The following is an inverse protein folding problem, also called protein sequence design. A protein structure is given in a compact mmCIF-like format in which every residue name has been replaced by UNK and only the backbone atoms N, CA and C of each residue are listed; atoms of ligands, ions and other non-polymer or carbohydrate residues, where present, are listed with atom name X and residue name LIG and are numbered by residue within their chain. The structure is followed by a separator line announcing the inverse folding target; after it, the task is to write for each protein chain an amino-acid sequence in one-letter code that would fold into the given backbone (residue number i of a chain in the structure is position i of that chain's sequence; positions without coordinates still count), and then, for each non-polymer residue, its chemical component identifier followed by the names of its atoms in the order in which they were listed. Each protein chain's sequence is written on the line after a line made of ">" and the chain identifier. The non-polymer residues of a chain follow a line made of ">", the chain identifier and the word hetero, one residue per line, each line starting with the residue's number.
data_IF_984391542831
#
_entry.id   IF_984391542831
#
_cell.length_a   1.000
_cell.length_b   1.000
_cell.length_c   1.000
_cell.angle_alpha   90.00
_cell.angle_beta   90.00
_cell.angle_gamma   90.00
#
_symmetry.space_group_name_H-M   'P 1'
#
loop_
_entity.id
_entity.type
_entity.pdbx_description
1 polymer ?
#
# COMPACT_ATOMS: atom_id res chain seq x y z
N UNK A 1 -23.84 27.18 -24.72
CA UNK A 1 -23.27 26.37 -24.44
C UNK A 1 -24.51 26.37 -23.03
N UNK A 2 -25.35 24.98 -22.58
CA UNK A 2 -25.65 24.96 -21.76
C UNK A 2 -25.34 25.43 -20.76
N UNK A 3 -26.37 26.41 -19.37
CA UNK A 3 -26.02 26.68 -18.28
C UNK A 3 -25.89 25.69 -17.31
N UNK A 4 -24.43 25.93 -15.98
CA UNK A 4 -25.02 25.26 -15.41
C UNK A 4 -25.91 25.42 -13.83
N UNK A 5 -26.82 26.29 -14.40
CA UNK A 5 -27.58 26.73 -13.36
C UNK A 5 -27.32 28.15 -12.53
N UNK A 6 -27.68 28.16 -11.22
CA UNK A 6 -27.10 28.60 -9.90
C UNK A 6 -25.59 28.27 -10.08
N UNK A 7 -25.07 27.59 -10.44
CA UNK A 7 -23.38 27.53 -10.27
C UNK A 7 -22.82 28.58 -11.35
N UNK A 8 -23.37 29.06 -12.18
CA UNK A 8 -23.14 29.75 -13.00
C UNK A 8 -23.14 31.46 -12.89
N UNK A 9 -23.22 31.29 -11.75
CA UNK A 9 -22.97 32.85 -10.58
C UNK A 9 -21.65 32.56 -10.31
N UNK A 10 -21.47 31.67 -9.58
CA UNK A 10 -19.67 31.48 -9.39
C UNK A 10 -18.63 31.60 -10.42
N UNK A 11 -17.53 32.48 -10.30
CA UNK A 11 -16.24 32.60 -11.20
C UNK A 11 -15.71 30.68 -11.58
N UNK A 12 -14.95 30.77 -12.32
CA UNK A 12 -14.41 29.66 -13.05
C UNK A 12 -13.49 29.26 -11.94
N UNK A 13 -12.86 29.83 -11.32
CA UNK A 13 -11.81 29.56 -10.50
C UNK A 13 -12.20 28.65 -9.03
N UNK A 14 -13.55 29.51 -8.45
CA UNK A 14 -14.07 29.32 -7.67
C UNK A 14 -14.67 28.18 -7.73
N UNK A 15 -15.49 27.30 -8.76
CA UNK A 15 -15.76 26.31 -8.97
C UNK A 15 -14.96 25.48 -9.00
N UNK A 16 -13.65 25.76 -9.87
CA UNK A 16 -13.05 24.51 -10.02
C UNK A 16 -11.75 24.44 -8.21
N UNK A 17 -12.12 25.46 -7.91
CA UNK A 17 -11.36 25.06 -6.37
C UNK A 17 -12.57 24.16 -5.69
N UNK A 18 -13.72 24.53 -5.62
CA UNK A 18 -14.92 23.55 -4.60
C UNK A 18 -15.16 22.33 -5.17
N UNK A 19 -14.62 21.73 -6.92
CA UNK A 19 -14.24 20.83 -7.05
C UNK A 19 -13.07 20.24 -6.99
N UNK A 20 -12.22 20.55 -6.35
CA UNK A 20 -10.87 20.07 -5.86
C UNK A 20 -11.25 19.23 -4.36
N UNK A 21 -12.42 19.59 -3.59
CA UNK A 21 -12.54 19.29 -2.18
C UNK A 21 -13.99 18.34 -2.71
N UNK A 22 -14.55 17.69 -3.84
CA UNK A 22 -15.06 16.98 -4.21
C UNK A 22 -14.47 15.42 -4.26
N UNK A 23 -15.13 14.33 -3.91
CA UNK A 23 -14.98 12.58 -4.65
C UNK A 23 -15.24 12.75 -5.78
N UNK A 24 -14.55 12.01 -6.86
CA UNK A 24 -15.08 11.48 -7.80
C UNK A 24 -16.15 10.84 -8.39
N UNK A 25 -16.72 10.97 -7.40
CA UNK A 25 -18.15 9.77 -7.67
C UNK A 25 -19.15 11.30 -8.01
N UNK A 26 -18.88 12.05 -7.01
CA UNK A 26 -19.99 12.97 -7.32
C UNK A 26 -19.46 14.21 -8.26
N UNK A 27 -18.26 13.88 -9.06
CA UNK A 27 -17.59 15.03 -9.85
C UNK A 27 -17.78 14.18 -11.31
N UNK A 28 -18.21 12.71 -11.22
CA UNK A 28 -18.38 12.31 -12.34
C UNK A 28 -19.95 12.35 -12.74
N UNK A 29 -21.20 12.26 -11.75
CA UNK A 29 -22.31 12.39 -11.54
C UNK A 29 -22.23 13.97 -12.05
N UNK A 30 -21.64 14.70 -11.36
CA UNK A 30 -21.80 15.94 -12.44
C UNK A 30 -21.38 16.49 -13.66
N UNK A 31 -20.68 15.62 -13.96
CA UNK A 31 -20.50 15.38 -15.81
C UNK A 31 -21.52 15.45 -16.44
N UNK A 32 -22.75 14.38 -15.90
CA UNK A 32 -23.37 13.99 -16.51
C UNK A 32 -24.72 14.89 -16.94
N UNK A 33 -24.87 15.47 -16.16
CA UNK A 33 -25.86 17.03 -15.93
C UNK A 33 -25.62 17.90 -17.22
N UNK A 34 -24.97 18.24 -17.46
CA UNK A 34 -25.25 19.29 -19.00
C UNK A 34 -23.67 19.08 -19.38
N UNK A 35 -23.17 19.53 -20.62
CA UNK A 35 -22.26 19.37 -21.70
C UNK A 35 -21.45 20.38 -20.55
N UNK A 36 -22.02 21.76 -20.01
CA UNK A 36 -20.46 22.38 -19.30
C UNK A 36 -20.24 22.09 -17.99
N UNK A 37 -21.02 21.32 -17.48
CA UNK A 37 -20.85 20.59 -16.43
C UNK A 37 -19.64 19.98 -16.70
N UNK A 38 -19.85 18.96 -17.67
CA UNK A 38 -18.25 18.00 -18.10
C UNK A 38 -16.82 18.56 -18.59
N UNK A 39 -17.10 20.25 -19.21
CA UNK A 39 -16.41 20.59 -20.02
C UNK A 39 -15.57 21.34 -18.56
N UNK A 40 -16.40 21.53 -17.66
CA UNK A 40 -15.75 22.42 -16.60
C UNK A 40 -14.74 21.45 -15.61
N UNK A 41 -15.35 20.14 -15.26
CA UNK A 41 -14.82 19.08 -14.42
C UNK A 41 -13.81 18.47 -15.73
N UNK A 42 -13.95 18.57 -16.96
CA UNK A 42 -12.73 17.80 -17.56
C UNK A 42 -11.26 18.53 -17.77
N UNK A 43 -11.79 20.04 -17.32
CA UNK A 43 -10.63 21.08 -17.57
C UNK A 43 -10.04 21.48 -15.80
N UNK A 44 -9.89 20.58 -14.92
CA UNK A 44 -9.55 20.49 -13.82
C UNK A 44 -8.35 19.56 -13.81
N UNK A 45 -7.22 19.72 -13.39
CA UNK A 45 -5.92 19.35 -13.30
C UNK A 45 -5.74 17.90 -12.21
N UNK A 46 -6.90 18.07 -11.35
CA UNK A 46 -6.80 16.76 -10.48
C UNK A 46 -7.80 15.60 -11.10
N UNK A 47 -8.30 16.02 -12.11
CA UNK A 47 -9.55 15.22 -13.11
C UNK A 47 -8.47 14.76 -14.24
N UNK A 48 -8.10 15.32 -14.69
CA UNK A 48 -7.46 14.80 -15.87
C UNK A 48 -6.47 14.70 -15.88
N UNK A 49 -5.01 14.57 -14.84
CA UNK A 49 -4.13 14.03 -14.12
C UNK A 49 -4.52 12.31 -14.28
N UNK A 50 -5.83 12.14 -12.80
CA UNK A 50 -6.09 11.26 -12.67
C UNK A 50 -6.23 10.35 -13.94
N UNK A 51 -7.35 10.68 -14.59
CA UNK A 51 -7.95 9.83 -16.00
C UNK A 51 -6.82 9.78 -17.32
N UNK A 52 -5.80 10.55 -17.37
CA UNK A 52 -4.53 10.25 -17.98
C UNK A 52 -3.71 9.14 -16.99
N UNK A 53 -3.18 9.44 -16.07
CA UNK A 53 -2.20 8.92 -15.86
C UNK A 53 -2.46 7.71 -14.71
N UNK A 54 -3.69 7.65 -13.78
CA UNK A 54 -4.20 6.70 -12.98
C UNK A 54 -5.76 5.93 -12.95
N UNK A 55 -5.64 5.86 -14.68
CA UNK A 55 -7.42 5.68 -14.59
C UNK A 55 -8.08 3.75 -13.98
N UNK A 56 -7.17 3.04 -14.12
CA UNK A 56 -7.31 1.67 -13.05
C UNK A 56 -7.22 2.35 -11.82
N UNK A 57 -6.79 2.73 -11.32
CA UNK A 57 -7.09 3.58 -9.78
C UNK A 57 -8.06 3.64 -9.85
N UNK A 58 -8.98 4.66 -10.40
CA UNK A 58 -9.97 5.09 -10.69
C UNK A 58 -11.07 4.35 -10.69
N UNK A 59 -10.66 2.98 -11.60
CA UNK A 59 -11.54 2.10 -11.76
C UNK A 59 -11.78 0.82 -10.58
N UNK A 60 -10.37 0.59 -9.79
CA UNK A 60 -10.40 -0.25 -8.88
C UNK A 60 -10.97 0.45 -7.48
N UNK A 61 -10.73 1.68 -7.56
CA UNK A 61 -11.61 3.29 -6.40
C UNK A 61 -13.32 2.69 -6.53
N UNK A 62 -14.04 2.76 -8.00
CA UNK A 62 -15.10 2.49 -8.38
C UNK A 62 -15.49 1.28 -8.06
N UNK A 63 -15.13 0.06 -8.50
CA UNK A 63 -15.65 -1.60 -8.11
C UNK A 63 -15.30 -1.93 -6.56
N UNK A 64 -14.24 -0.79 -5.86
CA UNK A 64 -14.69 -1.56 -4.41
C UNK A 64 -15.43 -0.05 -3.81
N UNK A 65 -16.37 0.32 -4.43
CA UNK A 65 -16.70 1.89 -3.78
C UNK A 65 -16.48 2.66 -3.11
N UNK A 66 -15.24 2.37 -3.27
CA UNK A 66 -14.30 4.09 -2.47
C UNK A 66 -14.07 5.21 -3.24
N UNK A 67 -14.63 5.28 -4.45
CA UNK A 67 -14.59 6.86 -5.43
C UNK A 67 -15.40 7.80 -4.24
N UNK A 68 -16.32 7.63 -3.48
CA UNK A 68 -17.26 8.48 -2.37
C UNK A 68 -16.24 8.98 -1.12
N UNK A 69 -15.39 8.31 -0.94
CA UNK A 69 -14.29 8.70 0.01
C UNK A 69 -13.27 9.73 0.00
N UNK A 70 -12.93 9.69 -1.31
CA UNK A 70 -11.69 10.93 -1.40
C UNK A 70 -11.86 11.95 -2.61
N UNK A 71 -11.68 12.86 -2.08
CA UNK A 71 -11.26 14.07 -2.83
C UNK A 71 -10.83 14.20 -3.60
N UNK A 72 -10.79 14.90 -5.02
CA UNK A 72 -9.84 15.14 -6.14
C UNK A 72 -8.57 15.59 -5.73
N UNK A 73 -8.53 16.76 -5.04
CA UNK A 73 -7.27 17.19 -4.44
C UNK A 73 -6.41 16.15 -3.93
N UNK A 74 -7.17 15.01 -3.03
CA UNK A 74 -6.67 13.95 -2.43
C UNK A 74 -5.69 12.76 -3.46
N UNK A 75 -6.18 12.67 -4.08
CA UNK A 75 -6.23 11.70 -5.59
C UNK A 75 -4.85 12.03 -6.00
N UNK A 76 -4.71 13.70 -6.30
CA UNK A 76 -4.06 14.16 -7.56
C UNK A 76 -2.83 14.12 -6.02
N UNK A 77 -2.38 14.65 -5.38
CA UNK A 77 -2.04 15.10 -3.92
C UNK A 77 -0.74 13.46 -4.20
N UNK A 78 -1.75 12.45 -3.71
CA UNK A 78 -1.13 10.64 -3.32
C UNK A 78 -0.65 10.44 -5.12
N UNK A 79 -1.26 11.27 -6.36
CA UNK A 79 -0.17 10.64 -8.00
C UNK A 79 0.65 11.09 -7.82
N UNK A 80 0.99 12.33 -7.16
CA UNK A 80 2.34 13.50 -7.02
C UNK A 80 3.26 13.25 -6.12
N UNK A 81 3.08 12.31 -4.58
CA UNK A 81 4.08 11.94 -3.76
C UNK A 81 4.57 10.32 -4.30
N UNK A 82 5.65 10.22 -4.25
CA UNK A 82 6.87 9.16 -4.38
C UNK A 82 6.46 8.66 -3.31
N UNK A 83 6.35 8.60 -2.07
CA UNK A 83 6.71 8.08 -0.81
C UNK A 83 5.66 7.04 -0.06
N UNK A 84 5.79 6.38 0.06
CA UNK A 84 5.11 5.10 1.31
C UNK A 84 5.00 5.89 2.93
N UNK A 85 3.85 5.73 2.70
CA UNK A 85 3.23 7.02 4.24
C UNK A 85 3.80 6.18 5.35
N UNK A 86 4.53 4.87 5.52
CA UNK A 86 4.36 4.15 6.75
C UNK A 86 6.17 4.16 6.76
N UNK A 87 7.04 3.76 5.48
CA UNK A 87 7.99 3.70 5.73
C UNK A 87 9.25 4.98 5.26
N UNK A 88 8.46 5.90 4.08
CA UNK A 88 9.13 6.72 3.29
C UNK A 88 9.58 6.62 1.77
N UNK A 89 10.19 4.77 1.71
CA UNK A 89 10.61 4.14 0.65
C UNK A 89 9.47 4.71 -0.52
N UNK A 90 9.95 4.25 -1.86
CA UNK A 90 9.11 4.45 -3.03
C UNK A 90 8.15 3.10 -2.57
N UNK A 91 6.64 4.06 -2.78
CA UNK A 91 5.22 3.60 -2.37
C UNK A 91 4.49 3.06 -3.81
N UNK A 92 5.06 2.28 -4.22
CA UNK A 92 4.84 1.59 -5.92
C UNK A 92 3.01 1.47 -5.86
N UNK A 93 2.43 1.60 -4.71
CA UNK A 93 0.85 1.07 -5.03
C UNK A 93 0.25 2.04 -4.04
N UNK A 94 -1.10 2.39 -4.29
CA UNK A 94 -2.23 3.17 -3.28
C UNK A 94 -3.07 2.20 -2.52
N UNK A 95 -2.87 2.44 -1.04
CA UNK A 95 -3.86 1.50 -0.56
C UNK A 95 -5.36 2.34 -0.77
N UNK A 96 -6.34 1.75 -1.21
CA UNK A 96 -7.82 2.05 -1.31
C UNK A 96 -8.03 3.09 0.02
N UNK A 97 -8.74 2.10 0.71
CA UNK A 97 -9.37 2.27 1.97
C UNK A 97 -8.60 4.27 2.64
N UNK A 98 -7.42 4.16 2.17
CA UNK A 98 -6.96 5.76 2.86
C UNK A 98 -6.43 6.50 1.75
N UNK A 99 -6.15 6.36 0.60
CA UNK A 99 -5.69 6.89 -0.79
C UNK A 99 -4.11 7.11 -0.44
N UNK A 100 -3.31 6.81 0.51
CA UNK A 100 -1.94 6.52 1.13
C UNK A 100 -1.08 5.73 0.27
N UNK A 101 -0.37 6.19 -0.48
CA UNK A 101 0.70 5.16 -1.07
C UNK A 101 1.88 4.25 -0.21
N UNK A 102 2.11 3.07 -0.68
CA UNK A 102 2.69 1.94 0.29
C UNK A 102 3.49 1.21 -0.69
N UNK A 103 4.41 1.10 -0.08
CA UNK A 103 5.43 -0.19 -0.47
C UNK A 103 5.21 -1.25 -0.63
N UNK A 104 5.19 -2.48 -1.39
CA UNK A 104 5.20 -4.24 -1.19
C UNK A 104 5.64 -4.11 0.12
N UNK A 105 6.39 -3.75 1.21
CA UNK A 105 6.31 -4.38 2.80
C UNK A 105 5.83 -3.86 3.40
N UNK A 106 5.51 -2.81 3.35
CA UNK A 106 4.49 -1.74 3.96
C UNK A 106 3.42 -2.37 3.91
N UNK A 107 2.74 -2.55 2.88
CA UNK A 107 1.36 -3.25 2.37
C UNK A 107 1.19 -4.85 2.85
N UNK A 108 2.47 -5.74 3.06
CA UNK A 108 2.38 -7.31 3.40
C UNK A 108 2.58 -6.97 5.07
N UNK A 109 3.58 -6.05 5.57
CA UNK A 109 3.59 -6.43 7.03
C UNK A 109 3.51 -5.31 8.42
N UNK A 110 2.70 -4.42 7.78
CA UNK A 110 2.30 -3.49 8.29
C UNK A 110 0.57 -3.32 9.14
N UNK A 111 0.76 -3.89 10.19
CA UNK A 111 -0.83 -4.64 10.80
C UNK A 111 -2.02 -3.34 10.59
N UNK A 112 -1.42 -1.93 10.34
CA UNK A 112 -2.34 -0.67 10.04
C UNK A 112 -3.24 -0.72 9.12
N UNK A 113 -2.18 -1.02 7.92
CA UNK A 113 -2.75 -1.24 6.45
C UNK A 113 -3.58 -3.15 5.95
N UNK A 114 -3.59 -3.74 7.32
CA UNK A 114 -4.48 -5.06 7.22
C UNK A 114 -5.94 -4.63 7.18
N UNK A 115 -6.55 -5.71 6.57
CA UNK A 115 -8.21 -5.54 6.16
C UNK A 115 -8.63 -6.51 7.23
N UNK A 116 -9.76 -6.10 7.63
CA UNK A 116 -10.49 -6.99 8.31
C UNK A 116 -12.03 -7.12 8.33
N UNK A 117 -12.67 -8.27 8.31
CA UNK A 117 -14.37 -8.29 8.30
C UNK A 117 -14.80 -7.36 9.22
N UNK A 118 -16.15 -6.63 8.80
CA UNK A 118 -16.80 -6.11 9.59
C UNK A 118 -17.13 -6.60 11.30
N UNK A 119 -17.24 -8.09 11.07
CA UNK A 119 -17.99 -9.04 12.64
C UNK A 119 -16.29 -8.89 13.22
N UNK A 120 -15.09 -9.55 12.85
CA UNK A 120 -13.75 -8.85 13.33
C UNK A 120 -13.61 -7.58 14.27
N UNK A 121 -14.05 -6.51 13.22
CA UNK A 121 -13.88 -5.15 13.76
C UNK A 121 -14.64 -5.07 14.54
N UNK A 122 -15.64 -5.47 14.76
CA UNK A 122 -16.79 -5.43 16.05
C UNK A 122 -16.05 -6.32 17.29
N UNK A 123 -15.74 -7.20 16.94
CA UNK A 123 -15.25 -8.35 17.92
C UNK A 123 -13.85 -7.81 19.08
N UNK A 124 -12.91 -7.26 17.65
CA UNK A 124 -11.67 -6.52 18.04
C UNK A 124 -11.78 -5.77 18.88
N UNK A 125 -13.08 -4.52 18.14
CA UNK A 125 -12.49 -3.22 19.19
C UNK A 125 -14.11 -2.82 19.71
N UNK A 126 -15.06 -3.83 19.65
CA UNK A 126 -16.03 -3.26 20.82
C UNK A 126 -16.97 -2.23 20.24
N UNK A 127 -17.02 -2.60 18.77
CA UNK A 127 -18.12 -1.73 17.66
C UNK A 127 -19.27 -1.88 17.08
N UNK A 128 -19.97 -0.85 16.75
CA UNK A 128 -21.58 -1.54 16.28
C UNK A 128 -21.59 -1.38 14.90
N UNK A 129 -22.60 -1.93 13.92
CA UNK A 129 -22.94 -1.36 12.54
C UNK A 129 -22.98 0.07 12.06
N UNK A 130 -23.10 0.50 13.09
CA UNK A 130 -23.40 2.27 13.26
C UNK A 130 -22.42 2.80 12.89
N UNK A 131 -21.27 2.59 14.06
CA UNK A 131 -19.92 3.33 14.30
C UNK A 131 -19.30 2.85 13.11
N UNK A 132 -19.22 1.78 12.71
CA UNK A 132 -18.47 1.13 11.31
C UNK A 132 -18.85 1.88 9.68
N UNK A 133 -20.26 2.04 9.81
CA UNK A 133 -20.73 3.29 8.42
C UNK A 133 -20.09 4.06 8.13
N UNK A 134 -19.14 4.84 9.17
CA UNK A 134 -18.78 6.17 9.38
C UNK A 134 -17.52 6.03 9.18
N UNK A 135 -17.23 5.15 8.48
CA UNK A 135 -15.60 4.81 7.99
C UNK A 135 -15.70 4.44 6.61
N UNK A 136 -14.56 4.65 5.58
CA UNK A 136 -14.82 3.66 4.39
C UNK A 136 -14.79 1.94 4.08
N UNK A 137 -15.49 1.84 3.77
CA UNK A 137 -16.29 -0.11 3.76
C UNK A 137 -15.79 -0.07 2.23
N UNK A 138 -14.68 -0.94 1.91
CA UNK A 138 -14.25 -1.40 0.95
C UNK A 138 -15.05 -2.67 0.33
N UNK A 139 -15.78 -3.18 -0.77
CA UNK A 139 -16.22 -4.25 -1.27
C UNK A 139 -15.12 -4.76 -1.99
N UNK A 140 -14.74 -5.99 -1.20
CA UNK A 140 -13.87 -6.67 -2.19
C UNK A 140 -14.25 -6.96 -4.06
N UNK A 141 -13.07 -7.37 -4.57
CA UNK A 141 -13.80 -8.16 -5.96
C UNK A 141 -13.35 -9.34 -6.06
N UNK A 142 -14.67 -9.79 -5.87
CA UNK A 142 -14.06 -11.71 -6.35
C UNK A 142 -12.84 -11.88 -7.36
N UNK A 143 -11.92 -12.75 -6.66
CA UNK A 143 -11.08 -13.18 -7.58
C UNK A 143 -9.94 -13.99 -6.63
N UNK A 144 -9.16 -14.40 -7.57
CA UNK A 144 -7.69 -15.07 -6.71
C UNK A 144 -7.08 -13.92 -7.08
N UNK A 145 -5.54 -13.98 -5.66
CA UNK A 145 -4.95 -12.99 -5.11
C UNK A 145 -3.61 -13.39 -4.57
N UNK A 146 -2.36 -12.92 -5.70
CA UNK A 146 -1.53 -13.64 -5.60
C UNK A 146 -0.48 -12.24 -5.12
N UNK A 147 -0.54 -12.02 -3.66
CA UNK A 147 0.42 -11.03 -3.30
C UNK A 147 1.57 -11.92 -2.47
N UNK A 148 1.01 -12.06 -1.49
CA UNK A 148 2.70 -13.08 -0.76
C UNK A 148 2.05 -14.64 -0.63
N UNK A 149 1.03 -14.97 -0.30
CA UNK A 149 0.26 -16.27 -0.47
C UNK A 149 -1.11 -16.35 -1.88
N UNK A 150 -1.56 -17.30 -2.55
CA UNK A 150 -2.25 -17.21 -3.07
C UNK A 150 -3.67 -17.95 -2.44
N UNK A 151 -4.50 -16.60 -2.84
CA UNK A 151 -5.97 -16.14 -2.04
C UNK A 151 -6.92 -16.30 -3.04
N UNK A 152 -7.23 -17.24 -2.88
CA UNK A 152 -8.99 -17.20 -3.67
C UNK A 152 -10.09 -16.63 -2.88
N UNK A 153 -10.91 -15.68 -3.20
CA UNK A 153 -12.38 -15.78 -3.06
C UNK A 153 -13.51 -15.54 -3.91
N UNK A 154 -14.03 -16.17 -4.32
CA UNK A 154 -15.51 -16.69 -4.94
C UNK A 154 -16.57 -16.20 -4.54
N UNK A 155 -16.58 -15.01 -3.38
CA UNK A 155 -17.71 -13.92 -2.86
C UNK A 155 -16.97 -12.79 -2.57
N UNK A 156 -17.85 -11.51 -2.54
CA UNK A 156 -17.42 -10.37 -2.48
C UNK A 156 -17.59 -10.25 -1.10
N UNK A 157 -17.00 -9.76 -0.22
CA UNK A 157 -16.59 -9.68 1.49
C UNK A 157 -16.46 -7.96 1.34
N UNK A 158 -16.97 -7.44 2.47
CA UNK A 158 -16.88 -6.18 3.01
C UNK A 158 -15.81 -5.96 4.08
N UNK A 159 -15.24 -4.94 3.87
CA UNK A 159 -13.58 -5.00 4.57
C UNK A 159 -13.60 -3.80 4.83
N UNK A 160 -12.70 -3.74 6.39
CA UNK A 160 -12.38 -1.86 7.04
C UNK A 160 -11.05 -2.32 6.97
N UNK A 161 -10.22 -1.31 7.41
CA UNK A 161 -8.53 -1.54 7.61
C UNK A 161 -8.30 -1.18 8.93
N UNK A 162 -7.76 -1.85 9.10
CA UNK A 162 -6.82 -1.55 10.92
C UNK A 162 -6.83 0.19 11.53
N UNK A 163 -6.00 0.10 10.64
CA UNK A 163 -5.87 1.54 10.89
C UNK A 163 -6.79 2.72 11.45
N UNK A 164 -7.98 2.31 10.72
CA UNK A 164 -9.23 3.58 10.46
C UNK A 164 -10.21 2.75 11.70
N UNK A 165 -10.31 1.73 11.82
CA UNK A 165 -11.18 0.89 12.93
C UNK A 165 -10.34 1.02 14.29
N UNK A 166 -9.25 1.59 14.62
CA UNK A 166 -8.59 1.53 15.55
C UNK A 166 -8.28 3.17 16.01
N UNK A 167 -8.70 3.64 14.70
CA UNK A 167 -8.66 5.71 15.03
C UNK A 167 -9.96 5.58 15.49
N UNK A 168 -11.24 5.40 15.02
CA UNK A 168 -12.62 5.26 15.18
C UNK A 168 -12.68 4.87 16.47
N UNK A 169 -11.86 3.55 16.80
CA UNK A 169 -12.24 3.15 18.38
C UNK A 169 -11.59 3.83 19.54
N UNK A 170 -10.68 4.35 18.79
CA UNK A 170 -9.92 5.80 20.19
C UNK A 170 -10.81 7.04 20.30
N UNK A 171 -11.48 7.06 18.84
CA UNK A 171 -12.30 8.32 19.48
C UNK A 171 -13.53 8.07 20.06
N UNK A 172 -14.51 7.05 20.03
CA UNK A 172 -15.32 6.08 20.63
C UNK A 172 -15.18 6.18 22.14
N UNK A 173 -14.16 5.20 22.42
CA UNK A 173 -13.69 4.69 23.63
C UNK A 173 -12.84 5.15 24.73
N UNK A 174 -11.86 6.13 23.60
CA UNK A 174 -10.73 6.43 24.49
C UNK A 174 -9.90 5.52 24.96
N UNK A 175 -8.24 5.82 24.76
CA UNK A 175 -7.20 4.77 25.35
C UNK A 175 -7.48 3.98 26.58
N UNK A 176 -8.12 4.41 27.25
CA UNK A 176 -7.35 3.68 28.81
C UNK A 176 -9.15 2.23 28.67
N UNK A 177 -10.38 2.75 27.94
CA UNK A 177 -11.32 1.97 27.59
C UNK A 177 -10.72 0.48 26.36
N UNK A 178 -10.31 1.34 25.75
CA UNK A 178 -9.67 0.27 24.63
C UNK A 178 -8.62 -0.58 25.01
N UNK A 179 -7.66 -0.26 25.52
CA UNK A 179 -6.64 -0.70 26.30
C UNK A 179 -7.21 -2.37 27.05
N UNK A 180 -8.46 -1.96 28.06
CA UNK A 180 -9.18 -3.34 28.50
C UNK A 180 -10.03 -4.04 27.47
N UNK A 181 -9.86 -3.73 26.15
CA UNK A 181 -10.62 -4.80 25.14
C UNK A 181 -9.03 -5.75 24.69
N UNK A 182 -8.31 -5.17 24.99
CA UNK A 182 -6.48 -6.45 24.51
C UNK A 182 -6.29 -7.22 25.03
N UNK A 183 -6.28 -8.66 23.88
CA UNK A 183 -6.32 -9.89 24.39
C UNK A 183 -5.21 -9.87 25.29
N UNK A 184 -5.21 -10.50 26.89
CA UNK A 184 -4.24 -10.65 27.67
C UNK A 184 -3.39 -11.33 28.27
N UNK A 185 -3.66 -12.60 27.80
CA UNK A 185 -3.33 -14.00 27.43
C UNK A 185 -3.32 -14.59 26.26
N UNK A 186 -2.20 -15.46 25.83
CA UNK A 186 -2.81 -16.83 25.14
C UNK A 186 -3.62 -17.68 25.52
N UNK A 187 -5.28 -18.51 25.10
CA UNK A 187 -5.36 -19.73 25.41
C UNK A 187 -4.95 -20.72 25.84
N UNK A 188 -5.05 -20.97 27.73
CA UNK A 188 -3.77 -21.85 28.04
C UNK A 188 -4.50 -23.36 27.52
N UNK A 189 -3.51 -24.03 26.95
CA UNK A 189 -3.79 -25.75 27.10
C UNK A 189 -3.49 -26.00 25.43
N UNK A 190 -2.88 -24.87 24.54
CA UNK A 190 -3.52 -25.54 23.03
C UNK A 190 -1.96 -25.55 22.26
N UNK A 191 -1.89 -26.46 21.11
CA UNK A 191 -1.09 -25.94 20.35
C UNK A 191 -1.13 -24.52 19.55
N UNK A 192 0.49 -24.14 19.13
CA UNK A 192 0.56 -22.98 18.60
C UNK A 192 -0.20 -22.69 17.50
N UNK A 193 -0.81 -23.68 16.11
CA UNK A 193 -1.40 -23.68 15.23
C UNK A 193 -2.87 -23.95 15.26
N UNK A 194 -3.10 -23.85 16.75
CA UNK A 194 -5.04 -23.92 16.69
C UNK A 194 -5.50 -22.28 15.96
N UNK A 195 -7.24 -22.92 15.56
CA UNK A 195 -8.07 -21.86 15.28
C UNK A 195 -8.03 -20.62 16.19
N UNK A 196 -7.95 -21.29 17.39
CA UNK A 196 -8.16 -20.24 18.38
C UNK A 196 -6.87 -19.85 18.80
N UNK A 197 -5.70 -19.82 18.90
CA UNK A 197 -4.31 -19.56 19.54
C UNK A 197 -4.50 -18.18 17.94
N UNK A 198 -4.60 -18.39 16.49
CA UNK A 198 -4.55 -18.14 15.41
C UNK A 198 -5.31 -16.64 15.78
N UNK A 199 -7.35 -16.98 15.96
CA UNK A 199 -7.50 -15.45 16.63
C UNK A 199 -7.17 -14.51 17.66
N UNK A 200 -6.79 -15.16 18.40
CA UNK A 200 -5.54 -14.31 19.49
C UNK A 200 -5.09 -13.23 19.29
N UNK A 201 -3.73 -14.35 18.60
CA UNK A 201 -2.44 -13.36 17.27
C UNK A 201 -3.61 -12.35 16.99
N UNK A 202 -4.14 -12.48 15.82
CA UNK A 202 -5.03 -11.44 14.95
C UNK A 202 -5.42 -10.53 15.95
N UNK A 203 -6.61 -10.72 16.66
CA UNK A 203 -6.91 -9.74 17.75
C UNK A 203 -5.83 -8.97 17.93
N UNK A 204 -4.97 -9.51 19.12
CA UNK A 204 -4.14 -8.48 19.62
C UNK A 204 -3.29 -7.86 18.62
N UNK A 205 -2.80 -8.20 17.59
CA UNK A 205 -1.94 -7.38 16.39
C UNK A 205 -2.88 -6.58 15.88
N UNK A 206 -4.09 -6.24 15.98
CA UNK A 206 -5.17 -5.63 15.10
C UNK A 206 -4.90 -3.87 16.17
N UNK A 207 -4.89 -4.48 17.56
CA UNK A 207 -4.59 -3.87 18.87
C UNK A 207 -3.50 -3.33 18.97
N UNK A 208 -2.70 -3.86 18.81
CA UNK A 208 -0.60 -3.37 18.58
C UNK A 208 -0.17 -2.70 16.96
N UNK A 209 -1.51 -2.90 16.20
CA UNK A 209 -1.04 -2.03 14.91
C UNK A 209 -0.65 -0.61 14.91
N UNK A 210 0.25 0.12 14.08
CA UNK A 210 0.55 1.14 14.49
C UNK A 210 -0.38 2.36 13.83
N UNK A 211 -0.26 3.42 14.20
CA UNK A 211 -1.18 4.36 13.67
C UNK A 211 -0.13 5.25 12.56
N UNK A 212 0.93 5.72 13.27
CA UNK A 212 1.83 6.43 13.28
C UNK A 212 2.51 5.81 12.09
N UNK A 213 3.21 6.31 10.85
CA UNK A 213 4.69 6.03 10.26
C UNK A 213 5.85 5.47 10.92
N UNK A 214 5.92 4.59 10.87
CA UNK A 214 7.18 3.65 11.14
C UNK A 214 8.47 3.94 11.15
N UNK A 215 8.64 5.00 9.82
CA UNK A 215 9.55 5.65 9.93
C UNK A 215 11.18 4.74 9.20
N UNK A 216 10.96 3.46 9.23
CA UNK A 216 11.90 2.37 8.97
C UNK A 216 11.23 1.33 7.52
N UNK A 217 12.20 0.75 7.12
CA UNK A 217 11.57 -0.33 5.90
C UNK A 217 11.42 -1.70 7.01
N UNK A 218 10.19 -2.29 6.70
CA UNK A 218 9.93 -3.16 7.64
C UNK A 218 10.60 -4.80 7.66
N UNK A 219 11.09 -5.06 6.76
CA UNK A 219 12.21 -6.10 6.43
C UNK A 219 13.61 -5.99 7.41
N UNK A 220 13.42 -5.14 8.21
CA UNK A 220 14.50 -4.98 8.84
C UNK A 220 14.32 -4.55 10.61
N UNK A 221 12.85 -5.53 10.52
CA UNK A 221 12.36 -5.00 11.70
C UNK A 221 12.35 -6.70 12.48
N UNK A 222 12.53 -6.85 14.10
CA UNK A 222 12.50 -8.68 13.63
C UNK A 222 10.61 -8.65 13.65
N UNK A 223 10.78 -10.19 12.78
CA UNK A 223 9.62 -10.54 12.67
C UNK A 223 8.61 -11.14 14.08
N UNK A 224 7.74 -10.87 14.69
CA UNK A 224 6.78 -11.93 15.19
C UNK A 224 5.79 -12.91 14.55
N UNK A 225 6.60 -14.01 14.76
CA UNK A 225 6.09 -15.26 14.25
C UNK A 225 4.81 -16.20 14.16
N UNK A 226 4.03 -15.43 15.81
CA UNK A 226 3.16 -15.50 16.52
C UNK A 226 1.66 -14.84 15.56
N UNK A 227 2.46 -13.89 14.83
CA UNK A 227 1.07 -13.13 14.39
C UNK A 227 0.63 -13.97 12.73
N UNK A 228 -0.83 -14.76 12.41
CA UNK A 228 -0.79 -14.97 11.45
C UNK A 228 -0.36 -13.78 9.81
N UNK A 229 -0.78 -14.48 8.95
CA UNK A 229 -0.85 -14.34 7.77
C UNK A 229 -1.98 -13.31 7.43
N UNK A 230 -1.73 -12.10 6.05
CA UNK A 230 -2.92 -11.39 5.98
C UNK A 230 -3.94 -12.37 4.91
N UNK A 231 -5.49 -12.34 5.67
CA UNK A 231 -5.78 -13.24 4.93
C UNK A 231 -6.73 -12.50 3.29
N UNK A 232 -6.59 -11.28 3.75
CA UNK A 232 -7.36 -10.14 2.67
C UNK A 232 -5.77 -9.72 1.88
N UNK A 233 -4.56 -9.80 1.96
CA UNK A 233 -3.49 -9.54 1.48
C UNK A 233 -4.13 -9.14 -0.37
N UNK A 234 -3.40 -8.22 -0.29
CA UNK A 234 -3.97 -7.48 -2.04
C UNK A 234 -4.77 -6.97 -2.38
N UNK A 235 -6.36 -6.95 -1.43
CA UNK A 235 -7.44 -6.99 -1.95
C UNK A 235 -7.61 -5.39 -1.74
N UNK A 236 -7.21 -4.78 -1.62
CA UNK A 236 -7.17 -3.14 -0.88
C UNK A 236 -6.00 -2.17 -1.43
N UNK A 237 -5.23 -2.99 -2.24
CA UNK A 237 -4.20 -2.17 -3.08
C UNK A 237 -4.45 -2.15 -4.45
N UNK A 238 -3.87 -1.34 -5.00
CA UNK A 238 -3.35 -1.25 -6.76
C UNK A 238 -2.39 -0.72 -6.84
N UNK A 239 -1.33 -0.96 -7.99
CA UNK A 239 -0.39 -0.06 -8.66
C UNK A 239 -0.97 1.31 -9.09
N UNK A 240 0.09 2.00 -8.69
CA UNK A 240 -0.39 2.90 -9.40
C UNK A 240 1.28 4.45 -9.30
N UNK A 241 0.96 4.75 -10.63
CA UNK A 241 2.88 5.34 -10.35
C UNK A 241 2.42 6.65 -10.08
N UNK A 242 3.70 6.87 -10.25
CA UNK A 242 4.13 8.60 -9.03
C UNK A 242 3.95 9.49 -10.49
N UNK A 243 3.44 10.42 -10.73
CA UNK A 243 3.83 11.88 -11.26
C UNK A 243 4.83 13.04 -11.20
N UNK A 244 5.54 12.92 -11.55
CA UNK A 244 6.81 13.88 -11.33
C UNK A 244 6.39 15.26 -12.04
N UNK A 245 7.44 16.15 -11.30
CA UNK A 245 7.55 17.67 -11.60
C UNK A 245 6.75 17.56 -12.92
N UNK A 246 8.10 17.61 -13.56
CA UNK A 246 7.32 17.27 -15.11
C UNK A 246 6.73 16.50 -15.94
N UNK A 247 5.68 15.82 -15.62
CA UNK A 247 4.49 15.03 -15.53
C UNK A 247 4.98 13.61 -16.36
N UNK A 248 6.54 13.67 -16.05
CA UNK A 248 6.73 11.85 -16.53
C UNK A 248 6.10 11.08 -15.33
N UNK A 249 5.66 9.10 -15.86
CA UNK A 249 5.43 8.97 -15.00
C UNK A 249 6.75 7.75 -14.61
N UNK A 250 6.71 7.68 -13.41
CA UNK A 250 7.31 6.80 -12.85
C UNK A 250 6.43 5.49 -11.88
N UNK A 251 6.77 4.22 -12.47
CA UNK A 251 6.38 2.74 -11.61
C UNK A 251 7.06 2.59 -10.43
N UNK A 252 8.12 2.74 -10.02
CA UNK A 252 9.19 2.21 -9.38
C UNK A 252 10.36 0.81 -10.02
N UNK A 253 11.35 0.92 -9.96
CA UNK A 253 12.30 -0.02 -10.53
C UNK A 253 12.58 -0.70 -9.45
N UNK A 254 12.60 -2.56 -9.48
CA UNK A 254 13.00 -3.44 -8.85
C UNK A 254 14.72 -3.84 -9.35
N UNK A 255 15.34 -4.14 -8.64
CA UNK A 255 16.78 -4.76 -8.98
C UNK A 255 16.73 -6.02 -9.24
N UNK A 256 17.36 -6.37 -10.60
CA UNK A 256 17.28 -7.83 -10.35
C UNK A 256 18.90 -8.47 -9.97
N UNK A 257 19.50 -7.90 -9.69
CA UNK A 257 20.68 -7.97 -8.72
C UNK A 257 20.21 -8.52 -7.55
N UNK A 258 19.69 -7.50 -6.87
CA UNK A 258 18.98 -8.19 -5.47
C UNK A 258 18.01 -9.06 -5.62
N UNK A 259 17.23 -9.40 -6.65
CA UNK A 259 16.94 -10.89 -6.62
C UNK A 259 17.67 -12.11 -6.83
N UNK A 260 18.66 -11.52 -7.57
CA UNK A 260 20.39 -12.26 -7.79
C UNK A 260 20.51 -13.30 -6.30
N UNK A 261 20.78 -11.64 -5.25
CA UNK A 261 21.14 -12.02 -4.37
C UNK A 261 20.18 -12.76 -3.58
N UNK A 262 19.18 -13.02 -3.43
CA UNK A 262 17.84 -14.31 -3.26
C UNK A 262 18.40 -15.39 -2.90
N UNK A 263 18.39 -15.50 -5.08
CA UNK A 263 18.49 -17.13 -5.43
C UNK A 263 20.20 -16.99 -5.19
N UNK A 264 20.95 -16.45 -5.05
CA UNK A 264 22.09 -16.97 -4.15
C UNK A 264 22.46 -17.58 -2.93
N UNK A 265 21.70 -16.71 -2.30
CA UNK A 265 21.23 -17.41 -0.74
C UNK A 265 20.39 -18.62 -0.28
N UNK A 266 19.17 -18.85 -1.45
CA UNK A 266 19.06 -20.32 -1.40
C UNK A 266 19.64 -21.54 -1.82
N UNK A 267 20.57 -21.08 -2.76
CA UNK A 267 21.87 -21.82 -3.03
C UNK A 267 22.75 -22.16 -1.86
N UNK A 268 22.94 -21.38 -0.88
CA UNK A 268 23.70 -21.27 0.11
C UNK A 268 25.21 -20.55 -0.31
N UNK A 269 24.83 -20.16 -1.54
CA UNK A 269 26.06 -19.57 -2.60
C UNK A 269 26.39 -17.98 -1.96
N UNK A 270 25.53 -17.33 -1.60
CA UNK A 270 25.67 -16.04 -0.86
C UNK A 270 26.77 -15.77 -0.24
N UNK A 271 28.09 -14.98 -0.40
CA UNK A 271 29.19 -14.83 0.89
C UNK A 271 28.39 -14.00 2.33
N UNK A 272 29.42 -14.71 3.06
CA UNK A 272 28.75 -14.48 4.53
C UNK A 272 28.88 -12.65 4.74
N UNK A 273 30.04 -12.07 4.43
CA UNK A 273 30.38 -10.57 4.18
C UNK A 273 29.21 -9.60 3.72
N UNK A 274 28.99 -10.26 2.87
CA UNK A 274 27.04 -9.85 1.70
C UNK A 274 25.78 -9.81 3.02
N UNK A 275 25.51 -11.15 3.28
CA UNK A 275 24.51 -11.09 4.60
C UNK A 275 24.82 -10.14 5.29
N UNK A 276 25.81 -9.95 6.30
CA UNK A 276 26.37 -9.16 7.24
C UNK A 276 25.94 -7.59 7.06
N UNK A 277 26.07 -7.44 5.92
CA UNK A 277 25.90 -6.31 5.29
C UNK A 277 24.47 -5.50 5.22
N UNK A 278 23.43 -6.88 4.93
CA UNK A 278 22.13 -6.88 4.23
C UNK A 278 21.61 -6.97 5.65
N UNK A 279 21.90 -7.58 6.26
CA UNK A 279 20.72 -8.41 6.79
C UNK A 279 21.38 -7.75 8.68
N UNK A 280 20.35 -6.95 9.04
CA UNK A 280 20.93 -6.37 10.69
C UNK A 280 20.72 -7.57 11.94
N UNK A 281 21.54 -7.47 12.85
CA UNK A 281 21.65 -8.18 13.74
C UNK A 281 20.29 -8.44 14.43
N UNK A 282 19.86 -10.52 14.71
CA UNK A 282 19.07 -10.34 15.11
C UNK A 282 17.69 -10.49 14.67
N UNK A 283 17.63 -10.11 13.01
CA UNK A 283 16.58 -10.61 12.24
C UNK A 283 16.83 -11.53 11.38
N UNK A 284 15.92 -12.79 10.96
CA UNK A 284 15.76 -13.31 10.13
C UNK A 284 16.29 -13.31 8.87
N UNK A 285 17.63 -13.57 7.82
CA UNK A 285 18.46 -13.32 7.34
C UNK A 285 17.41 -13.00 5.89
N UNK A 286 16.74 -14.37 5.54
CA UNK A 286 15.81 -14.11 4.70
C UNK A 286 15.08 -12.66 4.44
N UNK A 287 14.08 -12.19 5.38
CA UNK A 287 13.55 -11.59 5.67
C UNK A 287 14.08 -10.10 4.78
N UNK A 288 15.17 -9.54 5.43
CA UNK A 288 15.77 -8.63 4.43
C UNK A 288 16.08 -8.32 2.92
N UNK A 289 17.05 -9.75 2.99
CA UNK A 289 17.05 -10.08 1.21
C UNK A 289 15.77 -10.35 0.79
N UNK A 290 14.73 -10.43 1.12
CA UNK A 290 13.17 -10.90 0.45
C UNK A 290 13.02 -9.27 0.16
N UNK A 291 12.80 -8.30 1.03
CA UNK A 291 12.56 -7.11 1.45
C UNK A 291 13.35 -6.25 0.40
N UNK A 292 14.58 -6.56 0.22
CA UNK A 292 15.63 -5.42 -1.01
C UNK A 292 15.09 -6.47 -2.26
N UNK A 293 14.88 -7.37 -2.70
CA UNK A 293 14.66 -7.49 -3.57
C UNK A 293 12.96 -7.03 -4.28
N UNK A 294 11.99 -6.86 -3.16
CA UNK A 294 10.91 -6.59 -3.92
C UNK A 294 10.62 -4.37 -3.44
N UNK A 295 11.84 -3.90 -2.98
CA UNK A 295 12.04 -2.99 -2.59
C UNK A 295 12.23 -2.03 -4.03
N UNK A 296 10.82 -1.38 -4.71
CA UNK A 296 10.82 -0.48 -5.73
C UNK A 296 11.75 1.19 -4.87
N UNK A 297 12.10 1.40 -6.00
CA UNK A 297 12.89 2.81 -6.21
C UNK A 297 12.79 3.92 -7.64
N UNK A 298 12.49 5.00 -7.25
CA UNK A 298 12.93 6.06 -8.07
C UNK A 298 13.96 5.87 -8.88
N UNK A 299 13.92 6.73 -10.64
CA UNK A 299 14.76 6.23 -11.14
C UNK A 299 16.21 6.83 -10.65
N UNK A 300 16.00 8.18 -9.79
CA UNK A 300 17.75 8.61 -8.93
C UNK A 300 17.92 7.43 -8.22
N UNK A 301 16.53 7.04 -7.40
CA UNK A 301 17.06 6.09 -6.60
C UNK A 301 17.83 4.60 -6.37
N UNK A 302 17.20 4.40 -7.89
CA UNK A 302 17.39 2.94 -8.36
C UNK A 302 19.28 3.71 -9.02
N UNK A 303 19.28 4.11 -9.98
CA UNK A 303 20.58 4.50 -10.32
C UNK A 303 21.59 4.61 -9.24
N UNK A 304 21.26 5.11 -8.11
CA UNK A 304 22.67 5.61 -7.16
C UNK A 304 22.81 3.69 -6.34
N UNK A 305 21.59 2.95 -6.20
CA UNK A 305 21.47 1.96 -5.85
C UNK A 305 22.55 0.48 -6.53
N UNK A 306 22.69 0.63 -7.88
CA UNK A 306 23.20 -0.32 -8.98
C UNK A 306 24.77 -0.29 -8.67
N UNK A 307 24.99 1.24 -7.99
CA UNK A 307 26.37 1.37 -8.25
C UNK A 307 27.42 0.31 -7.06
N UNK A 308 26.39 0.09 -6.03
CA UNK A 308 26.85 -0.57 -4.64
C UNK A 308 26.27 -1.80 -4.29
N UNK A 309 25.27 -2.05 -5.48
CA UNK A 309 24.32 -3.18 -5.44
C UNK A 309 25.58 -4.66 -5.69
N UNK A 310 25.82 -5.80 -4.87
CA UNK A 310 26.31 -6.71 -5.11
C UNK A 310 25.99 -7.79 -6.01
N UNK A 311 25.02 -8.03 -6.24
CA UNK A 311 24.34 -8.87 -7.23
C UNK A 311 24.34 -8.29 -8.72
N UNK A 312 24.55 -6.94 -8.63
CA UNK A 312 24.50 -6.19 -10.22
C UNK A 312 25.87 -6.29 -10.89
N UNK A 313 26.70 -6.14 -9.42
CA UNK A 313 28.13 -6.38 -9.88
C UNK A 313 28.90 -7.96 -10.35
N UNK A 314 27.93 -8.94 -9.89
CA UNK A 314 28.10 -10.17 -10.38
C UNK A 314 27.64 -10.55 -11.92
N UNK A 315 26.14 -9.69 -12.04
CA UNK A 315 25.40 -10.04 -13.37
C UNK A 315 26.27 -9.22 -14.40
N UNK A 316 26.78 -8.17 -14.09
CA UNK A 316 27.97 -7.36 -14.79
C UNK A 316 28.97 -8.47 -16.05
N UNK A 317 29.54 -8.77 -14.27
CA UNK A 317 31.02 -9.98 -14.98
C UNK A 317 30.12 -10.87 -15.82
N UNK A 318 29.24 -11.46 -15.45
CA UNK A 318 28.73 -12.55 -16.13
C UNK A 318 28.00 -12.32 -17.65
N UNK A 319 27.70 -10.86 -17.79
CA UNK A 319 27.52 -10.20 -18.97
C UNK A 319 28.63 -9.45 -19.61
N UNK A 320 30.36 -9.78 -19.10
CA UNK A 320 31.32 -9.53 -19.65
C UNK A 320 31.47 -8.48 -19.85
N UNK A 321 31.12 -7.18 -19.06
CA UNK A 321 31.43 -5.76 -18.75
C UNK A 321 32.92 -5.53 -17.93
N UNK A 322 33.45 -6.74 -17.47
CA UNK A 322 34.65 -6.72 -16.66
C UNK A 322 35.76 -7.31 -16.79
N UNK A 323 35.67 -8.11 -17.84
CA UNK A 323 36.58 -8.41 -18.78
C UNK A 323 37.72 -8.29 -19.41
N UNK A 324 38.82 -8.03 -19.05
CA UNK A 324 39.89 -7.72 -19.93
C UNK A 324 39.56 -8.16 -21.80
N UNK A 325 39.85 -6.86 -22.50
CA UNK A 325 40.27 -7.02 -23.95
C UNK A 325 41.42 -8.50 -24.42
N UNK A 326 40.71 -9.52 -24.60
CA UNK A 326 42.30 -10.83 -24.83
C UNK A 326 42.97 -9.74 -25.96
N UNK A 327 44.11 -9.36 -25.56
CA UNK A 327 45.34 -9.33 -26.08
C UNK A 327 45.72 -9.81 -27.44
N UNK A 328 45.35 -10.17 -28.54
CA UNK A 328 45.53 -11.38 -29.47
C UNK A 328 47.84 -11.08 -29.37
N UNK A 329 48.31 -12.05 -29.05
CA UNK A 329 49.26 -12.48 -28.89
C UNK A 329 49.64 -12.59 -30.70
N UNK A 330 50.66 -11.47 -31.45
CA UNK A 330 50.79 -12.09 -32.95
C UNK A 330 51.99 -12.88 -33.53
#
# INVERSE_FOLDING_TARGET
>A
MEPIGLLDTLPLEILLCIFEYLDFQSLLRFTQVCLRAKLTVESMPAYAEMRRHAGDTLIALGRTRLLRYHSAALLRQTLRSAHCVSCFDFGGFLFLPTCERVCFECMHKNRGLHMMTLNTAKKCFDLTDKQLKSIPILYSIPNTYNVNNFISRKRMVRLVCAKQVKKLALQIHGPQNLAKLIPRAPPRGIERNSAVTKEYWMLRGFHEAPLAPIGRHLSMLPLNLDLPEDEYGGMASIRMPYLNKEGRRERGRICQGCRLIVDLYDKGQLPSHVIRRLVPPGVPEFLPLFGHMNRMRSEGGFRHHICWCFGVGQLLKQWGYFTKPQVKEA
#
